data_IF_197644152726
#
_entry.id   IF_197644152726
#
_cell.length_a   1.000
_cell.length_b   1.000
_cell.length_c   1.000
_cell.angle_alpha   90.00
_cell.angle_beta   90.00
_cell.angle_gamma   90.00
#
_symmetry.space_group_name_H-M   'P 1'
#
loop_
_entity.id
_entity.type
_entity.pdbx_description
1 polymer ?
#
# COMPACT_ATOMS: atom_id res chain seq x y z
N UNK A 1 2.43 11.33 -24.51
CA UNK A 1 2.67 10.97 -22.85
C UNK A 1 2.11 9.94 -22.79
N UNK A 2 3.22 8.83 -22.32
CA UNK A 2 2.89 7.37 -22.01
C UNK A 2 2.52 7.25 -21.01
N UNK A 3 1.11 6.67 -20.73
CA UNK A 3 0.57 6.25 -20.11
C UNK A 3 1.53 5.66 -18.34
N UNK A 4 2.06 6.60 -17.60
CA UNK A 4 2.35 6.01 -16.50
C UNK A 4 1.92 4.77 -15.44
N UNK A 5 2.40 3.78 -15.80
CA UNK A 5 1.62 2.60 -15.05
C UNK A 5 2.03 1.92 -13.72
N UNK A 6 1.89 1.91 -12.61
CA UNK A 6 2.66 1.75 -11.29
C UNK A 6 1.84 0.42 -10.66
N UNK A 7 3.03 -0.61 -10.74
CA UNK A 7 2.93 -1.83 -10.41
C UNK A 7 2.63 -1.89 -9.12
N UNK A 8 1.03 -2.82 -8.47
CA UNK A 8 0.42 -2.97 -7.05
C UNK A 8 0.97 -4.42 -6.64
N UNK A 9 2.10 -4.37 -5.97
CA UNK A 9 2.86 -5.44 -5.10
C UNK A 9 3.13 -5.64 -4.22
N UNK A 10 2.89 -6.67 -3.41
CA UNK A 10 3.17 -6.69 -1.75
C UNK A 10 4.29 -8.16 -1.55
N UNK A 11 4.60 -9.03 -2.53
CA UNK A 11 5.90 -9.50 -2.38
C UNK A 11 7.17 -9.08 -2.43
N UNK A 12 8.06 -9.36 -1.69
CA UNK A 12 9.43 -9.13 -2.12
C UNK A 12 9.88 -9.43 -3.44
N UNK A 13 9.44 -10.17 -3.78
CA UNK A 13 10.44 -10.97 -5.39
C UNK A 13 9.68 -10.09 -6.31
N UNK A 14 8.53 -10.13 -6.62
CA UNK A 14 7.70 -8.95 -7.61
C UNK A 14 8.31 -7.76 -7.35
N UNK A 15 8.47 -7.23 -6.05
CA UNK A 15 9.27 -5.66 -5.73
C UNK A 15 10.52 -5.76 -6.54
N UNK A 16 11.52 -6.77 -6.05
CA UNK A 16 12.71 -7.01 -6.62
C UNK A 16 13.04 -6.75 -8.18
N UNK A 17 12.20 -7.66 -8.81
CA UNK A 17 11.90 -7.85 -10.58
C UNK A 17 11.50 -6.26 -10.92
N UNK A 18 10.48 -5.62 -10.58
CA UNK A 18 9.70 -4.48 -11.04
C UNK A 18 10.69 -3.14 -10.49
N UNK A 19 12.04 -3.17 -9.82
CA UNK A 19 12.90 -2.69 -9.37
C UNK A 19 14.22 -2.60 -10.43
N UNK A 20 14.20 -3.51 -10.82
CA UNK A 20 15.16 -3.98 -11.33
C UNK A 20 14.61 -4.00 -13.25
N UNK A 21 13.71 -3.65 -13.09
CA UNK A 21 12.99 -3.17 -14.85
C UNK A 21 12.55 -1.57 -14.83
N UNK A 22 12.77 -0.98 -13.43
CA UNK A 22 12.68 0.64 -13.37
C UNK A 22 11.02 1.11 -13.13
N UNK A 23 10.55 -0.04 -13.34
CA UNK A 23 8.75 0.11 -12.84
C UNK A 23 8.34 0.68 -11.66
N UNK A 24 7.82 1.62 -11.55
CA UNK A 24 7.26 2.10 -10.13
C UNK A 24 6.32 1.15 -9.48
N UNK A 25 6.08 0.93 -8.45
CA UNK A 25 5.46 -0.14 -7.26
C UNK A 25 4.96 0.48 -6.27
N UNK A 26 3.76 0.36 -5.86
CA UNK A 26 2.93 0.28 -4.38
C UNK A 26 2.62 -0.86 -4.16
N UNK A 27 1.94 -0.96 -2.85
CA UNK A 27 2.00 -2.67 -2.47
C UNK A 27 0.20 -1.76 -1.84
N UNK A 28 -0.08 -2.67 -1.27
CA UNK A 28 -1.63 -2.88 -0.98
C UNK A 28 -2.09 -1.75 0.05
N UNK A 29 -1.16 -1.52 1.41
CA UNK A 29 -0.82 -0.43 1.75
C UNK A 29 -1.08 0.95 1.39
N UNK A 30 0.14 1.05 0.88
CA UNK A 30 0.10 2.39 -0.10
C UNK A 30 -1.01 3.04 -0.83
N UNK A 31 -2.21 1.72 -1.12
CA UNK A 31 -3.10 2.36 -2.24
C UNK A 31 -4.08 2.45 -1.30
N UNK A 32 -4.38 1.69 0.00
CA UNK A 32 -5.24 2.39 1.10
C UNK A 32 -4.87 3.91 1.37
N UNK A 33 -3.67 3.57 1.81
CA UNK A 33 -3.07 5.18 2.24
C UNK A 33 -3.82 6.26 1.49
N UNK A 34 -3.52 6.37 -0.18
CA UNK A 34 -3.32 6.89 -1.36
C UNK A 34 -5.05 6.89 -1.51
N UNK A 35 -5.77 6.37 -1.08
CA UNK A 35 -7.34 6.55 -1.11
C UNK A 35 -7.70 7.21 -0.20
N UNK A 36 -7.44 7.17 1.15
CA UNK A 36 -7.48 7.82 2.39
C UNK A 36 -7.55 8.89 1.26
N UNK A 37 -6.00 9.63 1.52
CA UNK A 37 -5.65 10.96 1.09
C UNK A 37 -6.56 11.67 -0.01
N UNK A 38 -7.27 10.92 -1.21
CA UNK A 38 -7.83 11.24 -2.66
C UNK A 38 -9.19 11.59 -1.37
N UNK A 39 -9.67 11.18 -0.81
CA UNK A 39 -10.83 11.03 0.04
C UNK A 39 -11.95 10.36 -0.15
N UNK A 40 -11.39 9.28 -1.29
CA UNK A 40 -12.25 8.05 -2.04
C UNK A 40 -13.21 7.13 -0.62
N UNK A 41 -11.89 7.45 0.40
CA UNK A 41 -12.39 6.09 1.92
C UNK A 41 -12.15 7.62 2.98
N UNK A 42 -13.23 7.27 4.12
CA UNK A 42 -12.81 8.62 5.26
C UNK A 42 -11.90 7.94 6.05
N UNK A 43 -11.41 6.61 6.39
CA UNK A 43 -10.48 6.39 7.05
C UNK A 43 -9.86 4.83 6.66
N UNK A 44 -8.22 4.97 6.78
CA UNK A 44 -7.58 4.12 6.44
C UNK A 44 -7.61 2.39 7.23
N UNK A 45 -7.89 2.92 8.51
CA UNK A 45 -7.61 1.92 9.47
C UNK A 45 -8.59 0.61 9.14
N UNK A 46 -9.80 0.73 8.67
CA UNK A 46 -10.46 -0.47 9.29
C UNK A 46 -10.38 -1.32 7.45
N UNK A 47 -9.90 -0.99 6.74
CA UNK A 47 -9.49 -1.33 5.43
C UNK A 47 -8.12 -1.75 5.52
N UNK A 48 -7.07 -1.55 6.76
CA UNK A 48 -5.73 -2.00 6.46
C UNK A 48 -6.04 -3.19 7.54
N UNK A 49 -6.93 -3.18 8.45
CA UNK A 49 -7.47 -4.50 9.19
C UNK A 49 -8.33 -5.65 8.49
N UNK A 50 -9.27 -4.98 7.35
CA UNK A 50 -9.57 -5.82 6.61
C UNK A 50 -8.57 -6.58 5.79
N UNK A 51 -7.69 -5.95 5.04
CA UNK A 51 -6.71 -6.48 4.51
C UNK A 51 -5.84 -7.75 5.06
N UNK A 52 -5.49 -7.19 6.40
CA UNK A 52 -4.57 -8.17 7.12
C UNK A 52 -5.74 -9.44 7.30
N UNK A 53 -6.84 -9.28 7.43
CA UNK A 53 -7.90 -10.10 7.96
C UNK A 53 -8.07 -11.06 6.58
N UNK A 54 -7.94 -10.53 5.26
CA UNK A 54 -7.84 -11.45 3.99
C UNK A 54 -6.52 -11.95 3.83
N UNK A 55 -5.44 -12.09 4.65
CA UNK A 55 -4.05 -12.65 4.53
C UNK A 55 -2.89 -11.57 4.17
N UNK A 56 -3.41 -10.29 4.20
CA UNK A 56 -2.16 -9.39 3.95
C UNK A 56 -0.84 -9.71 5.27
N UNK A 57 0.06 -10.18 5.22
CA UNK A 57 0.87 -10.00 6.20
C UNK A 57 2.07 -9.14 6.14
N UNK A 58 1.51 -8.12 7.29
CA UNK A 58 2.27 -7.16 7.75
C UNK A 58 2.70 -7.08 8.94
N UNK A 59 3.81 -6.45 9.52
CA UNK A 59 4.29 -6.30 11.10
C UNK A 59 3.56 -5.50 11.34
N UNK A 60 2.94 -5.62 12.70
CA UNK A 60 2.21 -4.31 13.55
C UNK A 60 2.70 -3.26 13.58
N UNK A 61 4.08 -3.40 13.69
CA UNK A 61 4.83 -2.23 14.35
C UNK A 61 4.71 -1.24 12.69
N UNK A 62 4.50 -1.75 11.55
CA UNK A 62 4.31 -1.32 10.32
C UNK A 62 2.85 -0.29 9.99
N UNK A 63 2.22 -1.40 10.32
CA UNK A 63 0.86 -0.61 10.32
C UNK A 63 0.39 0.62 11.12
N UNK A 64 0.70 0.75 12.44
CA UNK A 64 0.61 1.92 13.35
C UNK A 64 1.73 2.92 12.80
N UNK A 65 2.66 2.57 12.64
CA UNK A 65 3.59 3.65 11.77
C UNK A 65 2.90 4.34 10.85
N UNK A 66 2.44 3.58 10.34
CA UNK A 66 1.97 4.13 8.25
C UNK A 66 0.01 4.71 9.19
N UNK A 67 -0.59 4.31 9.78
CA UNK A 67 -1.83 5.22 10.34
C UNK A 67 -1.31 6.49 10.86
N UNK A 68 -0.27 6.10 11.87
CA UNK A 68 0.27 8.03 12.00
C UNK A 68 0.89 8.68 11.65
N UNK A 69 1.04 8.37 10.49
CA UNK A 69 1.77 8.94 9.29
C UNK A 69 0.87 9.87 8.26
N UNK A 70 -0.49 9.40 8.88
CA UNK A 70 -2.13 10.04 7.99
C UNK A 70 -3.21 10.40 8.92
N UNK A 71 -2.30 10.75 10.66
CA UNK A 71 -2.68 11.12 12.00
C UNK A 71 -4.14 10.36 12.24
N UNK A 72 -3.68 8.65 11.84
CA UNK A 72 -4.84 7.61 12.54
C UNK A 72 -4.31 7.10 13.02
#
# INVERSE_FOLDING_TARGET
MGNARTAVLDDQAGRACARAQGVSVIGTLGVILLAQQRGLIGQARPWVMQAQAAGLFLEPALIAKVLASIGE
#
